data_IF_083095978916
#
_entry.id   IF_083095978916
#
_cell.length_a   1.000
_cell.length_b   1.000
_cell.length_c   1.000
_cell.angle_alpha   90.00
_cell.angle_beta   90.00
_cell.angle_gamma   90.00
#
_symmetry.space_group_name_H-M   'P 1'
#
loop_
_entity.id
_entity.type
_entity.pdbx_description
1 polymer ?
#
# COMPACT_ATOMS: atom_id res chain seq x y z
N UNK A 1 -7.28 -32.18 -4.29
CA UNK A 1 -5.71 -32.16 -5.02
C UNK A 1 -5.59 -30.54 -4.81
N UNK A 2 -4.04 -30.40 -3.50
CA UNK A 2 -3.57 -28.89 -3.45
C UNK A 2 -2.69 -28.98 -4.76
N UNK A 3 -3.17 -27.66 -5.33
CA UNK A 3 -2.64 -26.98 -6.26
C UNK A 3 -1.61 -26.51 -5.94
N UNK A 4 0.03 -26.22 -5.56
CA UNK A 4 1.00 -25.76 -5.33
C UNK A 4 0.87 -24.44 -6.57
N UNK A 5 0.13 -23.15 -6.02
CA UNK A 5 0.26 -22.14 -6.55
C UNK A 5 1.66 -21.71 -6.76
N UNK A 6 2.59 -21.38 -7.30
CA UNK A 6 4.04 -21.14 -7.31
C UNK A 6 3.38 -19.25 -6.61
N UNK A 7 4.18 -18.86 -6.13
CA UNK A 7 3.58 -17.40 -4.75
C UNK A 7 4.87 -16.45 -5.45
N UNK A 8 5.66 -17.06 -6.07
CA UNK A 8 7.26 -16.49 -6.37
C UNK A 8 6.26 -15.13 -7.29
N UNK A 9 6.90 -14.15 -6.80
CA UNK A 9 5.89 -12.39 -7.61
C UNK A 9 6.88 -11.63 -7.40
N UNK A 10 7.96 -11.08 -8.53
CA UNK A 10 8.60 -9.92 -8.46
C UNK A 10 8.00 -8.24 -8.61
N UNK A 11 8.34 -7.68 -7.76
CA UNK A 11 7.53 -6.15 -8.07
C UNK A 11 9.26 -5.17 -8.23
N UNK A 12 9.03 -4.29 -9.15
CA UNK A 12 10.21 -3.47 -8.99
C UNK A 12 9.21 -2.02 -9.52
N UNK A 13 9.53 -1.20 -7.97
CA UNK A 13 8.89 0.53 -8.55
C UNK A 13 10.36 0.94 -8.57
N UNK A 14 10.15 2.05 -9.35
CA UNK A 14 10.56 3.73 -9.64
C UNK A 14 9.31 4.82 -9.54
N UNK A 15 9.59 5.86 -8.76
CA UNK A 15 9.16 6.81 -8.17
C UNK A 15 9.88 8.12 -8.05
N UNK A 16 9.28 9.05 -8.55
CA UNK A 16 10.03 10.51 -7.86
C UNK A 16 8.38 10.99 -7.64
N UNK A 17 8.72 11.90 -6.26
CA UNK A 17 7.53 12.76 -5.84
C UNK A 17 8.04 13.77 -5.45
N UNK A 18 7.50 15.10 -5.94
CA UNK A 18 7.60 16.70 -5.50
C UNK A 18 6.56 17.35 -4.35
N UNK A 19 7.03 17.43 -3.40
CA UNK A 19 5.85 17.77 -1.84
C UNK A 19 6.57 19.17 -1.26
N UNK A 20 5.07 20.26 -1.45
CA UNK A 20 5.40 21.18 -1.17
C UNK A 20 4.27 21.08 0.22
N UNK A 21 5.62 21.33 1.43
CA UNK A 21 4.31 21.56 2.45
C UNK A 21 4.28 22.95 3.11
N UNK A 22 3.25 23.08 4.03
CA UNK A 22 2.44 24.35 4.17
C UNK A 22 2.75 24.44 5.92
N UNK A 23 3.30 24.66 6.40
CA UNK A 23 2.82 24.78 7.84
C UNK A 23 1.61 25.39 8.20
N UNK A 24 0.55 24.54 9.19
CA UNK A 24 -1.28 24.60 9.53
C UNK A 24 -0.91 24.85 10.77
N UNK A 25 -1.11 25.99 11.52
CA UNK A 25 -1.43 25.78 12.90
C UNK A 25 0.52 25.40 13.69
N UNK A 26 0.38 25.83 15.19
CA UNK A 26 1.98 25.18 15.50
C UNK A 26 1.97 23.87 15.63
N UNK A 27 1.44 23.00 15.69
CA UNK A 27 1.95 21.55 15.17
C UNK A 27 1.23 20.98 14.40
N UNK A 28 0.60 21.81 13.03
CA UNK A 28 0.20 20.70 11.98
C UNK A 28 1.19 21.18 10.70
N UNK A 29 0.77 20.82 9.91
CA UNK A 29 1.24 20.66 8.62
C UNK A 29 0.08 20.24 7.64
N UNK A 30 0.18 20.78 6.58
CA UNK A 30 -0.52 20.73 5.46
C UNK A 30 0.51 20.34 4.17
N UNK A 31 0.54 18.87 3.43
CA UNK A 31 1.49 18.53 2.79
C UNK A 31 0.30 18.74 0.89
N UNK A 32 0.79 19.29 -0.11
CA UNK A 32 0.54 19.34 -1.25
C UNK A 32 1.57 18.23 -1.95
N UNK A 33 1.35 17.08 -2.93
CA UNK A 33 2.45 16.38 -3.40
C UNK A 33 1.73 15.86 -4.87
N UNK A 34 3.00 16.00 -5.24
CA UNK A 34 2.66 15.07 -6.95
C UNK A 34 3.49 14.23 -7.31
N UNK A 35 3.49 12.93 -7.71
CA UNK A 35 4.24 12.32 -8.17
C UNK A 35 4.36 11.04 -9.70
N UNK A 36 5.10 10.79 -9.77
CA UNK A 36 5.24 9.89 -11.34
C UNK A 36 6.08 8.88 -10.55
N UNK A 37 5.38 7.52 -11.07
CA UNK A 37 6.02 6.42 -10.91
C UNK A 37 5.65 5.20 -11.65
N UNK A 38 6.69 4.04 -11.84
CA UNK A 38 6.84 3.09 -12.96
C UNK A 38 7.02 1.97 -12.05
N UNK A 39 5.74 1.04 -12.24
CA UNK A 39 5.71 -0.38 -11.24
C UNK A 39 6.05 -1.31 -12.57
N UNK A 40 6.20 -2.22 -12.14
CA UNK A 40 6.58 -3.43 -13.02
C UNK A 40 6.49 -4.70 -12.23
N UNK A 41 5.36 -5.22 -12.51
CA UNK A 41 5.28 -6.96 -11.54
C UNK A 41 5.11 -7.61 -12.46
N UNK A 42 5.69 -8.95 -12.18
CA UNK A 42 6.06 -10.54 -12.64
C UNK A 42 5.27 -11.01 -11.82
N UNK A 43 4.55 -11.79 -12.21
CA UNK A 43 3.74 -13.12 -11.64
C UNK A 43 3.16 -14.26 -12.37
N UNK A 44 3.20 -15.44 -12.06
CA UNK A 44 2.35 -16.47 -12.33
C UNK A 44 1.35 -16.14 -12.76
N UNK A 45 0.78 -16.11 -13.95
CA UNK A 45 -0.59 -15.89 -14.91
C UNK A 45 -1.07 -17.73 -14.68
N UNK A 46 -2.33 -17.63 -15.34
CA UNK A 46 -2.92 -18.47 -15.58
C UNK A 46 -1.93 -19.81 -16.50
N UNK A 47 -1.83 -19.50 -17.39
CA UNK A 47 -1.13 -20.38 -18.57
C UNK A 47 0.32 -20.14 -18.63
N UNK A 48 0.93 -19.65 -16.91
CA UNK A 48 2.27 -19.91 -16.66
C UNK A 48 2.72 -21.17 -15.81
N UNK A 49 3.69 -21.75 -17.01
CA UNK A 49 4.05 -23.14 -16.33
C UNK A 49 5.51 -23.13 -16.01
N UNK A 50 6.16 -22.11 -16.30
CA UNK A 50 8.14 -21.82 -15.65
C UNK A 50 8.15 -20.71 -15.68
N UNK A 51 9.31 -20.47 -15.01
CA UNK A 51 10.15 -19.12 -14.42
C UNK A 51 10.39 -18.49 -15.68
N UNK A 52 10.02 -18.65 -16.98
CA UNK A 52 10.17 -18.14 -18.29
C UNK A 52 9.16 -17.40 -19.04
N UNK A 53 8.09 -17.97 -18.33
CA UNK A 53 6.70 -17.34 -19.27
C UNK A 53 6.35 -16.76 -17.91
N UNK A 54 6.38 -15.93 -17.30
CA UNK A 54 5.96 -14.88 -16.37
C UNK A 54 4.56 -13.99 -17.31
N UNK A 55 3.72 -14.03 -16.76
CA UNK A 55 2.79 -12.45 -16.91
C UNK A 55 3.53 -10.93 -16.26
N UNK A 56 3.64 -10.42 -17.47
CA UNK A 56 4.12 -8.86 -16.74
C UNK A 56 3.20 -7.86 -16.72
N UNK A 57 3.01 -6.87 -15.87
CA UNK A 57 2.41 -5.88 -16.15
C UNK A 57 2.69 -4.70 -15.77
N UNK A 58 2.64 -3.84 -16.11
CA UNK A 58 3.64 -2.17 -16.20
C UNK A 58 2.45 -1.09 -15.85
N UNK A 59 2.47 -0.70 -14.90
CA UNK A 59 1.43 0.20 -14.05
C UNK A 59 2.83 2.06 -14.63
N UNK A 60 2.11 3.06 -15.11
CA UNK A 60 2.98 3.97 -15.00
C UNK A 60 1.66 5.10 -14.73
N UNK A 61 2.15 5.61 -13.69
CA UNK A 61 0.83 6.18 -12.60
C UNK A 61 1.56 7.39 -12.23
N UNK A 62 0.44 8.64 -12.13
CA UNK A 62 0.42 9.88 -11.28
C UNK A 62 -0.37 9.84 -10.67
N UNK A 63 0.32 10.13 -9.26
CA UNK A 63 -0.16 10.36 -8.12
C UNK A 63 -0.57 12.36 -7.55
N UNK A 64 -1.40 12.74 -7.54
CA UNK A 64 -1.83 13.86 -6.97
C UNK A 64 -2.43 13.32 -5.51
N UNK A 65 -1.89 14.03 -4.09
CA UNK A 65 -1.77 13.88 -2.99
C UNK A 65 -1.89 15.19 -1.91
N UNK A 66 -2.96 14.95 -1.44
CA UNK A 66 -3.08 16.03 -0.07
C UNK A 66 -3.58 15.12 1.22
N UNK A 67 -2.19 15.52 2.37
CA UNK A 67 -1.81 15.06 3.00
C UNK A 67 -1.95 16.36 4.27
N UNK A 68 -2.48 15.99 5.59
CA UNK A 68 -2.96 16.73 6.74
C UNK A 68 -2.23 16.02 7.81
N UNK A 69 -1.39 16.48 8.63
CA UNK A 69 -0.30 15.92 9.68
C UNK A 69 -0.08 17.08 10.76
N UNK A 70 -0.88 16.43 12.21
CA UNK A 70 -0.72 17.02 13.10
C UNK A 70 -0.03 16.11 14.12
N UNK A 71 0.65 16.91 14.69
CA UNK A 71 1.74 16.41 15.58
C UNK A 71 2.02 16.50 17.02
N UNK A 72 1.97 16.16 17.85
CA UNK A 72 2.00 16.95 19.57
C UNK A 72 2.78 15.76 20.39
N UNK A 73 3.25 14.73 19.97
CA UNK A 73 3.69 13.74 20.78
C UNK A 73 4.87 14.39 21.66
N UNK A 74 4.58 13.64 22.61
CA UNK A 74 6.05 14.17 23.38
C UNK A 74 7.16 13.97 23.44
N UNK A 75 7.40 12.46 22.85
CA UNK A 75 8.52 11.94 21.71
C UNK A 75 8.36 11.41 20.38
N UNK A 76 9.25 11.46 19.65
CA UNK A 76 9.13 10.07 18.44
C UNK A 76 9.18 9.17 18.46
N UNK A 77 10.05 8.08 19.33
CA UNK A 77 9.89 7.18 19.73
C UNK A 77 9.49 6.59 21.48
N UNK A 78 8.99 6.19 21.51
CA UNK A 78 7.96 5.98 22.89
C UNK A 78 7.23 7.28 23.54
N UNK A 79 6.23 7.71 22.36
CA UNK A 79 5.21 8.61 23.23
C UNK A 79 4.72 8.37 24.40
N UNK A 80 4.58 9.40 25.88
CA UNK A 80 3.69 9.12 27.02
C UNK A 80 2.94 9.94 26.94
N UNK A 81 2.73 11.03 26.12
CA UNK A 81 1.47 12.12 26.24
C UNK A 81 1.62 13.05 24.85
N UNK A 82 0.36 13.42 24.56
CA UNK A 82 0.48 14.29 23.30
C UNK A 82 -0.66 13.14 22.39
N UNK A 83 -0.47 13.59 20.85
CA UNK A 83 -1.60 12.87 19.82
C UNK A 83 -0.68 13.35 18.29
N UNK A 84 -0.84 12.13 18.05
CA UNK A 84 -1.17 12.33 16.70
C UNK A 84 -2.26 12.13 15.41
N UNK A 85 -2.46 12.88 14.41
CA UNK A 85 -3.31 12.80 13.58
C UNK A 85 -3.07 12.76 12.27
N UNK A 86 -3.16 11.41 11.12
CA UNK A 86 -2.41 11.80 9.96
C UNK A 86 -3.84 11.48 9.24
N UNK A 87 -4.21 12.17 8.36
CA UNK A 87 -5.21 12.28 6.81
C UNK A 87 -4.55 12.58 5.44
N UNK A 88 -4.91 11.65 4.64
CA UNK A 88 -4.21 11.26 3.72
C UNK A 88 -4.93 11.08 2.24
N UNK A 89 -5.34 12.07 1.83
CA UNK A 89 -6.04 11.75 0.26
C UNK A 89 -5.51 11.96 -0.63
N UNK A 90 -5.45 10.74 -1.92
CA UNK A 90 -4.79 10.69 -3.39
C UNK A 90 -5.72 10.35 -3.98
N UNK A 91 -5.20 10.69 -5.83
CA UNK A 91 -5.82 10.12 -6.87
C UNK A 91 -5.02 9.55 -7.68
N UNK A 92 -4.91 8.89 -8.22
CA UNK A 92 -3.97 7.70 -8.66
C UNK A 92 -4.69 7.54 -10.04
N UNK A 93 -3.81 8.09 -11.25
CA UNK A 93 -4.22 7.79 -12.46
C UNK A 93 -2.75 7.48 -12.98
N UNK A 94 -3.33 6.72 -14.87
CA UNK A 94 -1.90 6.36 -15.27
C UNK A 94 -2.78 5.14 -16.05
N UNK A 95 -1.81 4.17 -16.66
CA UNK A 95 -1.98 3.30 -17.99
C UNK A 95 -1.43 2.10 -17.21
N UNK A 96 -1.83 1.14 -17.60
CA UNK A 96 -1.29 -0.15 -17.57
C UNK A 96 -1.41 -0.90 -18.68
N UNK A 97 -0.22 -1.58 -18.61
CA UNK A 97 0.69 -2.28 -19.69
C UNK A 97 0.18 -3.87 -19.11
N UNK A 98 -0.74 -4.56 -19.56
CA UNK A 98 -0.24 -6.37 -19.41
C UNK A 98 -0.15 -6.79 -20.68
N UNK A 99 1.32 -7.77 -20.26
CA UNK A 99 1.27 -8.96 -21.47
C UNK A 99 1.34 -10.28 -20.49
N UNK A 100 0.64 -11.36 -20.97
CA UNK A 100 -0.04 -12.04 -20.79
C UNK A 100 -0.01 -13.38 -21.78
N UNK A 101 -0.12 -14.72 -21.36
CA UNK A 101 -0.23 -16.03 -22.41
C UNK A 101 -1.58 -16.34 -22.04
N UNK A 102 -1.76 -16.39 -23.92
CA UNK A 102 -3.46 -16.86 -23.83
C UNK A 102 -3.60 -18.01 -25.57
N UNK A 103 -4.22 -19.08 -24.15
CA UNK A 103 -4.14 -19.81 -25.36
C UNK A 103 -4.87 -19.50 -26.58
N UNK A 104 -4.52 -19.86 -28.15
CA UNK A 104 -5.18 -19.23 -29.07
C UNK A 104 -5.31 -20.68 -30.17
N UNK A 105 -6.56 -21.20 -30.27
CA UNK A 105 -6.97 -22.12 -31.72
C UNK A 105 -6.46 -21.78 -32.76
N UNK A 106 -4.96 -22.30 -33.25
CA UNK A 106 -4.77 -22.24 -34.35
C UNK A 106 -4.78 -24.04 -35.44
N UNK A 107 -5.36 -23.76 -36.35
CA UNK A 107 -5.43 -25.27 -36.83
C UNK A 107 -6.45 -26.43 -35.73
N UNK A 108 -6.90 -26.26 -34.73
CA UNK A 108 -7.38 -27.23 -33.94
C UNK A 108 -5.98 -27.84 -32.79
N UNK A 109 -5.13 -26.84 -32.82
CA UNK A 109 -4.13 -27.33 -31.63
C UNK A 109 -4.14 -25.55 -30.61
N UNK A 110 -3.88 -25.68 -29.22
CA UNK A 110 -3.81 -24.85 -28.67
C UNK A 110 -2.61 -24.09 -28.59
N UNK A 111 -2.24 -23.23 -29.39
CA UNK A 111 -0.58 -22.86 -29.10
C UNK A 111 -0.74 -21.57 -28.34
N UNK A 112 0.11 -21.52 -26.76
CA UNK A 112 -0.01 -20.13 -26.18
C UNK A 112 1.10 -18.97 -27.23
N UNK A 113 0.24 -17.58 -26.96
CA UNK A 113 0.81 -16.63 -27.47
C UNK A 113 0.77 -15.46 -26.66
N UNK A 114 1.36 -14.80 -26.62
CA UNK A 114 1.93 -13.90 -26.09
C UNK A 114 0.83 -12.64 -26.30
N UNK A 115 -0.05 -12.34 -25.66
CA UNK A 115 -0.29 -11.01 -25.62
C UNK A 115 -0.66 -9.55 -25.30
N UNK A 116 -0.94 -8.51 -25.11
CA UNK A 116 -0.67 -7.06 -25.07
C UNK A 116 -2.50 -6.31 -24.72
N UNK A 117 -2.57 -6.27 -23.11
CA UNK A 117 -3.73 -5.33 -23.35
C UNK A 117 -2.95 -4.03 -22.71
N UNK A 118 -3.71 -2.45 -23.20
CA UNK A 118 -3.55 -1.57 -22.05
C UNK A 118 -4.94 -0.73 -21.59
N UNK A 119 -4.97 -0.57 -20.61
CA UNK A 119 -5.92 0.15 -19.75
C UNK A 119 -5.67 1.60 -19.31
N UNK A 120 -6.66 2.20 -18.94
CA UNK A 120 -6.70 3.24 -18.52
C UNK A 120 -6.99 3.01 -16.68
N UNK A 121 -6.24 2.97 -15.44
CA UNK A 121 -6.02 2.82 -14.54
C UNK A 121 -6.51 4.19 -13.20
N UNK A 122 -7.37 4.78 -12.80
CA UNK A 122 -7.53 5.40 -12.22
C UNK A 122 -8.59 5.13 -10.99
N UNK A 123 -8.26 5.58 -9.42
CA UNK A 123 -9.09 5.32 -8.66
C UNK A 123 -8.23 6.46 -7.43
N UNK A 124 -9.41 6.42 -6.18
CA UNK A 124 -9.38 7.48 -5.19
C UNK A 124 -8.61 6.28 -3.88
N UNK A 125 -8.07 6.93 -3.24
CA UNK A 125 -7.32 6.53 -1.91
C UNK A 125 -7.37 7.35 -0.54
N UNK A 126 -8.22 6.96 0.50
CA UNK A 126 -8.12 8.11 1.68
C UNK A 126 -7.61 7.00 2.62
N UNK A 127 -6.67 7.61 3.66
CA UNK A 127 -5.97 6.86 4.79
C UNK A 127 -6.20 7.89 5.82
N UNK A 128 -6.43 7.32 7.09
CA UNK A 128 -6.23 8.23 8.33
C UNK A 128 -5.79 7.21 9.49
N UNK A 129 -4.70 8.05 9.94
CA UNK A 129 -4.09 7.52 11.79
C UNK A 129 -4.24 8.59 12.52
N UNK A 130 -5.27 7.67 13.74
CA UNK A 130 -5.08 8.48 15.10
C UNK A 130 -4.20 7.98 15.76
N UNK A 131 -3.32 8.18 17.22
CA UNK A 131 -2.43 8.02 17.48
C UNK A 131 -2.56 8.53 18.76
N UNK A 132 -3.21 8.61 20.14
CA UNK A 132 -3.03 9.27 21.11
C UNK A 132 -3.05 8.81 22.63
N UNK A 133 -2.07 9.78 23.13
CA UNK A 133 -1.09 9.01 24.19
C UNK A 133 -1.28 9.76 25.68
N UNK A 134 -1.78 9.49 26.80
CA UNK A 134 -2.76 9.15 28.17
C UNK A 134 -1.19 9.16 28.64
N UNK A 135 -0.76 9.94 29.83
CA UNK A 135 0.11 9.72 30.77
C UNK A 135 -0.76 9.55 32.17
N UNK A 136 -0.64 8.40 32.98
CA UNK A 136 -1.34 7.82 33.84
C UNK A 136 -0.27 7.51 35.07
N UNK A 137 0.18 8.92 35.29
CA UNK A 137 1.14 9.05 36.33
C UNK A 137 2.34 8.68 35.89
N UNK A 138 3.27 8.92 37.04
CA UNK A 138 4.59 8.81 36.86
C UNK A 138 5.51 7.70 35.82
N UNK A 139 4.73 5.96 36.06
CA UNK A 139 5.38 4.79 35.51
C UNK A 139 4.77 4.73 34.16
N UNK A 140 3.18 4.78 33.89
CA UNK A 140 2.67 4.16 33.26
C UNK A 140 1.67 5.47 32.34
N UNK A 141 1.95 4.90 30.89
CA UNK A 141 0.75 5.91 29.86
C UNK A 141 0.59 4.75 29.29
N UNK A 142 -0.78 5.25 28.79
CA UNK A 142 -1.89 4.03 27.83
C UNK A 142 -1.48 5.13 26.36
N UNK A 143 -1.39 4.50 25.18
CA UNK A 143 -1.68 5.27 24.28
C UNK A 143 -3.13 4.22 23.64
N UNK A 144 -3.63 4.87 22.83
CA UNK A 144 -4.85 4.68 22.21
C UNK A 144 -4.13 5.03 20.59
N UNK A 145 -4.58 3.70 19.73
CA UNK A 145 -4.38 3.32 17.82
C UNK A 145 -5.63 3.37 17.37
N UNK A 146 -5.50 4.34 16.07
CA UNK A 146 -7.00 3.67 14.91
C UNK A 146 -6.14 3.89 13.65
N UNK A 147 -6.35 3.45 12.55
CA UNK A 147 -5.77 3.77 11.83
C UNK A 147 -7.02 3.06 10.91
N UNK A 148 -7.67 3.67 9.14
CA UNK A 148 -8.27 3.17 8.39
C UNK A 148 -7.81 3.55 7.18
N UNK A 149 -8.29 2.81 6.23
CA UNK A 149 -8.27 3.08 4.90
C UNK A 149 -8.81 2.50 3.71
N UNK A 150 -9.18 3.67 2.77
CA UNK A 150 -10.69 3.28 2.10
C UNK A 150 -9.95 3.32 0.23
N UNK A 151 -9.69 2.41 -0.47
CA UNK A 151 -9.18 2.49 -2.15
C UNK A 151 -11.08 2.29 -2.69
N UNK A 152 -10.62 2.94 -3.95
CA UNK A 152 -11.21 2.53 -5.16
C UNK A 152 -11.18 2.05 -6.01
N UNK A 153 -10.13 1.62 -5.55
CA UNK A 153 -9.25 0.12 -6.69
C UNK A 153 -9.72 -0.99 -6.98
N UNK A 154 -9.71 -1.00 -8.01
CA UNK A 154 -10.82 -2.39 -8.66
C UNK A 154 -9.73 -4.08 -8.62
N UNK A 155 -10.47 -4.63 -8.53
CA UNK A 155 -8.97 -6.11 -8.41
C UNK A 155 -9.00 -6.36 -9.98
N UNK A 156 -7.74 -6.67 -10.02
CA UNK A 156 -7.03 -7.04 -10.93
C UNK A 156 -7.34 -8.29 -11.23
N UNK A 157 -7.21 -8.66 -12.64
CA UNK A 157 -8.17 -10.20 -13.52
C UNK A 157 -7.21 -11.34 -12.61
N UNK A 158 -6.17 -11.00 -12.07
CA UNK A 158 -4.70 -12.10 -11.01
C UNK A 158 -4.94 -11.63 -10.00
N UNK A 159 -4.98 -12.67 -8.91
CA UNK A 159 -4.84 -12.66 -7.81
C UNK A 159 -3.75 -12.24 -6.71
N UNK A 160 -2.11 -12.51 -7.68
CA UNK A 160 -1.42 -11.93 -7.35
C UNK A 160 -0.90 -10.53 -7.51
N UNK A 161 -1.31 -10.11 -9.13
CA UNK A 161 -1.61 -9.06 -9.33
C UNK A 161 -1.90 -7.60 -8.36
N UNK A 162 -3.09 -7.84 -8.09
CA UNK A 162 -4.04 -7.81 -6.90
C UNK A 162 -3.24 -7.34 -5.74
N UNK A 163 -2.74 -8.53 -5.10
CA UNK A 163 -2.05 -8.06 -3.71
C UNK A 163 -0.91 -7.30 -4.11
N UNK A 164 0.03 -7.29 -5.43
CA UNK A 164 1.00 -6.47 -5.29
C UNK A 164 0.53 -4.59 -5.89
N UNK A 165 -0.98 -4.74 -6.06
CA UNK A 165 -1.58 -3.47 -5.99
C UNK A 165 -2.03 -2.78 -4.78
N UNK A 166 -2.39 -3.78 -3.65
CA UNK A 166 -3.32 -3.48 -2.72
C UNK A 166 -2.62 -3.01 -1.88
N UNK A 167 -2.76 -1.76 -0.75
CA UNK A 167 -2.05 -1.58 0.26
C UNK A 167 -2.14 -2.40 1.34
N UNK A 168 -0.61 -2.40 1.78
CA UNK A 168 -0.85 -3.82 3.16
C UNK A 168 -0.96 -3.35 4.46
N UNK A 169 -1.89 -3.12 5.42
CA UNK A 169 -1.92 -2.99 6.80
C UNK A 169 -0.23 -3.46 7.35
N UNK A 170 0.11 -2.49 8.24
CA UNK A 170 1.33 -2.50 9.18
C UNK A 170 1.16 -1.65 10.48
N UNK A 171 1.03 -2.17 11.40
CA UNK A 171 0.85 -1.52 12.48
C UNK A 171 2.28 -1.46 13.30
N UNK A 172 3.10 -2.14 12.63
CA UNK A 172 4.78 -2.00 13.20
C UNK A 172 5.95 -0.99 12.37
N UNK A 173 6.78 -0.35 12.51
CA UNK A 173 7.82 -0.30 11.72
C UNK A 173 8.40 -1.57 10.95
N UNK A 174 8.24 -2.82 11.97
CA UNK A 174 8.84 -3.85 11.24
C UNK A 174 8.09 -4.61 9.99
N UNK A 175 6.74 -4.43 10.45
CA UNK A 175 5.82 -5.26 9.91
C UNK A 175 6.05 -4.80 8.13
N UNK A 176 6.00 -3.15 8.32
CA UNK A 176 6.58 -2.43 7.24
C UNK A 176 7.03 -3.10 5.95
N UNK A 177 8.21 -3.66 6.41
CA UNK A 177 9.46 -4.73 5.57
C UNK A 177 9.06 -6.48 5.24
N UNK A 178 7.88 -6.63 5.71
CA UNK A 178 7.34 -8.30 5.38
C UNK A 178 6.17 -8.19 4.49
N UNK A 179 6.32 -8.37 3.68
CA UNK A 179 4.83 -8.59 2.64
C UNK A 179 4.39 -10.17 3.52
N UNK A 180 2.98 -9.72 3.75
CA UNK A 180 2.01 -10.35 4.70
C UNK A 180 0.68 -10.29 3.36
N UNK A 181 0.57 -10.91 2.21
CA UNK A 181 -1.08 -11.11 1.71
C UNK A 181 -2.19 -11.26 2.76
N UNK A 182 -1.97 -11.54 3.73
CA UNK A 182 -3.13 -11.45 4.93
C UNK A 182 -3.68 -10.61 5.12
N UNK A 183 -2.63 -9.45 4.85
CA UNK A 183 -2.56 -7.69 5.56
C UNK A 183 -2.85 -7.02 4.71
N UNK A 184 -2.80 -7.36 3.13
CA UNK A 184 -3.55 -6.48 1.89
C UNK A 184 -4.80 -6.66 1.73
N UNK A 185 -5.36 -4.82 1.96
CA UNK A 185 -6.67 -4.94 2.12
C UNK A 185 -7.08 -3.91 1.06
N UNK A 186 -8.06 -3.74 0.14
CA UNK A 186 -8.59 -2.45 -0.40
C UNK A 186 -9.08 -1.33 0.72
N UNK A 187 -9.86 -1.64 1.65
CA UNK A 187 -10.55 -0.95 2.94
C UNK A 187 -10.24 -1.68 3.94
N UNK A 188 -9.99 -1.29 4.91
CA UNK A 188 -9.58 -1.71 6.90
C UNK A 188 -9.94 -0.43 7.47
N UNK A 189 -9.99 -1.33 8.61
CA UNK A 189 -10.38 -0.33 9.80
C UNK A 189 -9.22 -1.73 10.83
N UNK A 190 -8.44 -0.53 11.94
CA UNK A 190 -7.42 -1.44 12.67
C UNK A 190 -7.73 -0.06 13.90
N UNK A 191 -7.64 -1.13 15.47
CA UNK A 191 -7.54 -0.11 16.54
C UNK A 191 -6.74 -1.09 17.42
N UNK A 192 -6.03 -0.40 17.91
CA UNK A 192 -5.15 -1.01 19.14
C UNK A 192 -4.87 -0.35 20.24
N UNK A 193 -4.39 -0.54 21.36
CA UNK A 193 -4.06 -0.32 22.90
C UNK A 193 -2.44 -0.57 23.18
N UNK A 194 -2.15 0.85 23.05
CA UNK A 194 -0.33 0.54 23.39
C UNK A 194 -0.12 0.81 24.87
N UNK A 195 0.16 0.26 25.79
CA UNK A 195 0.47 0.23 26.77
C UNK A 195 2.11 0.17 27.37
N UNK A 196 2.42 1.30 28.00
CA UNK A 196 3.59 1.85 28.11
C UNK A 196 4.07 1.79 29.44
N UNK A 197 4.94 1.41 30.16
CA UNK A 197 5.89 1.37 30.96
C UNK A 197 7.18 2.23 31.31
N UNK A 198 7.10 3.17 31.89
CA UNK A 198 8.45 4.34 32.24
C UNK A 198 9.30 3.83 33.16
N UNK A 199 10.02 3.11 32.45
CA UNK A 199 11.68 2.49 33.35
C UNK A 199 12.14 3.77 33.68
N UNK A 200 12.01 4.71 34.71
CA UNK A 200 12.86 5.56 35.52
C UNK A 200 14.64 4.96 35.84
N UNK A 201 15.60 5.11 35.13
CA UNK A 201 16.78 5.12 35.61
C UNK A 201 17.57 6.19 36.59
#
# INVERSE_FOLDING_TARGET
YEVDIPTEAYSTEFYTKFKFSLPFYLKGKMDLGYGYGRIINKYYGLYSDSKENLDKSTYNLSVASLQYNHNSLSHKQYPTSGSQFKLTGQYIFGKRKKFFFSPINDNNLPILKLQKATNRNDWFQVSGLIDYYISMGKHFALGLYAEGMFSTHKLEDNYMETLLMTPQFAPTKHSQLIFNPSFCAEKYVAAGIKPIIKINK
#
